data_IF_311440912306
#
_entry.id   IF_311440912306
#
_cell.length_a   1.000
_cell.length_b   1.000
_cell.length_c   1.000
_cell.angle_alpha   90.00
_cell.angle_beta   90.00
_cell.angle_gamma   90.00
#
_symmetry.space_group_name_H-M   'P 1'
#
loop_
_entity.id
_entity.type
_entity.pdbx_description
1 polymer ?
#
# COMPACT_ATOMS: atom_id res chain seq x y z
N UNK A 1 -10.44 -18.24 -39.63
CA UNK A 1 -10.62 -17.31 -38.29
C UNK A 1 -10.28 -18.20 -37.02
N UNK A 2 -9.31 -18.62 -37.35
CA UNK A 2 -7.75 -19.17 -36.33
C UNK A 2 -7.45 -18.20 -35.56
N UNK A 3 -6.63 -17.10 -36.20
CA UNK A 3 -5.97 -16.17 -35.78
C UNK A 3 -6.49 -15.14 -34.70
N UNK A 4 -7.78 -15.01 -35.08
CA UNK A 4 -8.46 -13.93 -33.95
C UNK A 4 -8.78 -14.22 -32.35
N UNK A 5 -8.85 -15.97 -32.56
CA UNK A 5 -9.48 -16.56 -31.33
C UNK A 5 -8.16 -17.14 -30.17
N UNK A 6 -7.00 -17.10 -30.66
CA UNK A 6 -5.36 -17.08 -29.91
C UNK A 6 -5.43 -15.79 -29.29
N UNK A 7 -5.51 -14.47 -30.18
CA UNK A 7 -4.89 -13.26 -29.58
C UNK A 7 -6.12 -12.81 -28.13
N UNK A 8 -7.25 -13.19 -28.53
CA UNK A 8 -7.95 -13.24 -27.85
C UNK A 8 -8.00 -14.29 -26.36
N UNK A 9 -8.01 -15.63 -26.45
CA UNK A 9 -7.03 -16.59 -25.27
C UNK A 9 -5.86 -15.51 -24.46
N UNK A 10 -4.88 -15.62 -25.21
CA UNK A 10 -3.70 -14.68 -24.54
C UNK A 10 -4.24 -13.24 -23.78
N UNK A 11 -5.05 -12.73 -24.21
CA UNK A 11 -5.84 -11.51 -23.63
C UNK A 11 -6.09 -11.71 -22.14
N UNK A 12 -6.81 -13.02 -22.14
CA UNK A 12 -7.38 -13.57 -21.11
C UNK A 12 -6.12 -13.87 -20.10
N UNK A 13 -5.48 -14.52 -19.85
CA UNK A 13 -3.98 -14.75 -19.42
C UNK A 13 -3.60 -13.89 -19.01
N UNK A 14 -3.02 -12.67 -19.99
CA UNK A 14 -2.45 -11.75 -19.37
C UNK A 14 -3.16 -10.90 -18.74
N UNK A 15 -4.51 -10.35 -18.42
CA UNK A 15 -5.23 -10.05 -17.50
C UNK A 15 -5.22 -11.01 -16.38
N UNK A 16 -5.05 -12.06 -16.30
CA UNK A 16 -4.91 -13.02 -15.21
C UNK A 16 -3.67 -12.62 -14.71
N UNK A 17 -2.80 -12.53 -15.19
CA UNK A 17 -1.34 -12.70 -14.90
C UNK A 17 -1.05 -11.17 -14.42
N UNK A 18 -1.82 -9.60 -14.70
CA UNK A 18 -1.88 -8.61 -13.76
C UNK A 18 -2.70 -8.37 -12.64
N UNK A 19 -3.93 -9.17 -13.05
CA UNK A 19 -4.91 -9.39 -11.78
C UNK A 19 -3.60 -10.23 -10.43
N UNK A 20 -2.87 -11.07 -10.62
CA UNK A 20 -2.27 -11.97 -9.85
C UNK A 20 -1.23 -10.89 -9.26
N UNK A 21 -0.65 -10.00 -9.71
CA UNK A 21 0.77 -8.68 -9.91
C UNK A 21 -0.11 -7.79 -8.98
N UNK A 22 -1.37 -7.17 -9.31
CA UNK A 22 -2.09 -6.26 -8.18
C UNK A 22 -2.79 -7.04 -7.22
N UNK A 23 -2.77 -8.09 -6.86
CA UNK A 23 -3.10 -8.84 -5.96
C UNK A 23 -2.33 -8.79 -4.90
N UNK A 24 -0.74 -9.06 -5.48
CA UNK A 24 0.33 -9.37 -4.62
C UNK A 24 0.90 -8.20 -3.74
N UNK A 25 0.72 -7.23 -4.52
CA UNK A 25 1.29 -6.02 -4.39
C UNK A 25 -0.01 -5.57 -3.39
N UNK A 26 -0.99 -5.61 -3.68
CA UNK A 26 -2.86 -5.07 -2.34
C UNK A 26 -1.91 -6.26 -1.06
N UNK A 27 -1.66 -7.21 -1.25
CA UNK A 27 -1.60 -7.67 0.35
C UNK A 27 -0.34 -7.36 0.62
N UNK A 28 0.92 -6.86 -0.09
CA UNK A 28 2.48 -6.25 0.89
C UNK A 28 2.13 -5.13 0.90
N UNK A 29 1.48 -4.08 0.24
CA UNK A 29 0.82 -2.87 0.79
C UNK A 29 0.08 -2.78 2.14
N UNK A 30 -1.05 -3.34 2.32
CA UNK A 30 -1.69 -3.91 2.85
C UNK A 30 -0.64 -4.00 4.46
N UNK A 31 -0.09 -5.29 4.37
CA UNK A 31 0.73 -5.68 5.37
C UNK A 31 1.86 -4.49 5.54
N UNK A 32 2.54 -4.12 5.05
CA UNK A 32 3.39 -2.95 5.39
C UNK A 32 3.24 -1.92 6.03
N UNK A 33 1.58 -1.18 5.48
CA UNK A 33 0.94 -0.42 5.94
C UNK A 33 0.34 -0.49 7.82
N UNK A 34 0.08 -1.89 7.75
CA UNK A 34 -0.58 -2.41 9.00
C UNK A 34 0.70 -2.46 10.03
N UNK A 35 2.02 -2.73 9.79
CA UNK A 35 3.10 -2.59 10.62
C UNK A 35 3.15 -1.57 10.56
N UNK A 36 3.29 -0.53 9.99
CA UNK A 36 3.51 1.02 10.04
C UNK A 36 2.29 1.47 11.23
N UNK A 37 0.68 1.18 11.21
CA UNK A 37 0.22 1.36 12.04
C UNK A 37 0.30 1.19 13.07
N UNK A 38 0.64 -0.08 13.74
CA UNK A 38 0.65 -0.51 14.73
C UNK A 38 2.06 -0.01 15.28
N UNK A 39 3.14 0.02 14.79
CA UNK A 39 4.36 0.58 15.06
C UNK A 39 5.03 1.60 14.34
N UNK A 40 4.41 2.94 14.33
CA UNK A 40 4.95 4.05 13.09
C UNK A 40 6.49 4.19 13.35
N UNK A 41 7.18 3.94 12.47
CA UNK A 41 8.55 4.57 11.83
C UNK A 41 8.49 5.82 12.21
N UNK A 42 9.20 6.66 13.49
CA UNK A 42 9.54 7.72 13.75
C UNK A 42 11.54 8.06 14.06
N UNK A 43 11.89 8.79 12.97
CA UNK A 43 13.27 8.96 12.95
C UNK A 43 13.15 9.93 14.15
N UNK A 44 12.42 10.76 14.82
CA UNK A 44 12.71 11.70 15.37
C UNK A 44 12.54 11.50 16.94
N UNK A 45 13.71 11.46 17.42
CA UNK A 45 13.81 11.65 18.54
C UNK A 45 14.00 12.54 19.45
N UNK A 46 13.82 13.24 20.66
CA UNK A 46 14.00 14.40 21.71
C UNK A 46 15.41 14.75 21.75
N UNK A 47 16.26 14.02 21.51
CA UNK A 47 17.58 14.14 21.44
C UNK A 47 18.11 14.61 19.68
N UNK A 48 17.27 14.28 18.86
CA UNK A 48 17.64 14.38 17.77
C UNK A 48 17.37 16.48 17.62
N UNK A 49 15.60 16.59 18.10
CA UNK A 49 15.01 17.77 17.89
C UNK A 49 15.89 18.99 18.92
N UNK A 50 16.03 18.49 19.76
CA UNK A 50 16.81 19.42 20.73
C UNK A 50 17.66 20.48 19.97
N UNK A 51 18.45 19.84 18.71
CA UNK A 51 19.80 20.58 18.18
C UNK A 51 19.21 21.87 17.21
N UNK A 52 17.79 21.44 17.30
CA UNK A 52 16.82 22.25 16.00
C UNK A 52 16.27 23.97 16.95
N UNK A 53 16.26 23.23 18.01
CA UNK A 53 15.74 24.48 19.34
C UNK A 53 16.75 25.31 19.84
N UNK A 54 18.12 24.79 19.46
CA UNK A 54 19.24 25.84 20.49
C UNK A 54 19.48 27.32 19.72
N UNK A 55 18.68 27.41 18.68
CA UNK A 55 19.14 29.34 18.15
C UNK A 55 18.33 30.14 18.92
N UNK A 56 18.98 31.21 18.20
CA UNK A 56 18.91 32.61 19.49
C UNK A 56 17.19 33.02 19.20
N UNK A 57 16.25 32.14 18.41
CA UNK A 57 15.04 32.45 18.44
C UNK A 57 14.23 32.02 19.89
N UNK A 58 14.93 30.71 20.47
CA UNK A 58 15.02 29.74 21.42
C UNK A 58 14.98 30.45 22.79
N UNK A 59 16.38 31.41 22.87
CA UNK A 59 17.01 31.49 23.91
C UNK A 59 16.37 32.09 25.03
N UNK A 60 14.97 32.55 24.93
CA UNK A 60 14.13 33.55 26.00
C UNK A 60 13.38 32.18 26.48
N UNK A 61 13.13 30.85 26.01
CA UNK A 61 12.17 30.02 26.46
C UNK A 61 12.48 29.31 27.30
N UNK A 62 12.08 28.78 28.51
CA UNK A 62 12.79 27.43 29.30
C UNK A 62 12.64 26.21 29.03
N UNK A 63 13.79 25.13 29.46
CA UNK A 63 14.06 24.05 28.97
C UNK A 63 12.50 23.55 28.74
N UNK A 64 11.53 23.77 29.57
CA UNK A 64 10.58 22.64 29.73
C UNK A 64 9.54 23.69 28.74
N UNK A 65 9.72 24.87 28.21
CA UNK A 65 9.14 25.14 27.19
C UNK A 65 9.06 24.46 26.04
N UNK A 66 10.43 24.28 25.82
CA UNK A 66 11.61 23.40 24.46
C UNK A 66 10.89 22.38 24.60
N UNK A 67 11.29 21.49 25.61
CA UNK A 67 10.43 19.80 25.71
C UNK A 67 9.37 19.84 25.30
N UNK A 68 8.54 20.61 25.77
CA UNK A 68 6.96 20.57 25.50
C UNK A 68 6.67 20.55 24.24
N UNK A 69 7.28 21.82 23.34
CA UNK A 69 7.06 21.70 21.84
C UNK A 69 7.32 20.47 21.21
N UNK A 70 8.90 19.99 21.23
CA UNK A 70 9.50 18.48 20.90
C UNK A 70 8.34 17.44 21.25
N UNK A 71 8.18 17.37 22.40
CA UNK A 71 7.01 16.32 22.80
C UNK A 71 5.93 16.30 21.62
N UNK A 72 5.12 17.53 21.97
CA UNK A 72 3.87 18.07 20.83
C UNK A 72 4.37 17.48 19.46
N UNK A 73 5.20 18.03 18.69
CA UNK A 73 5.82 17.92 17.32
C UNK A 73 6.17 16.40 17.39
N UNK A 74 6.73 15.60 18.02
CA UNK A 74 6.63 13.74 17.88
C UNK A 74 5.25 12.84 18.40
N UNK A 75 4.57 13.54 18.87
CA UNK A 75 3.05 13.44 18.92
C UNK A 75 2.28 13.35 17.52
N UNK A 76 2.47 15.05 17.23
CA UNK A 76 1.46 15.22 15.62
C UNK A 76 2.47 14.00 14.63
N UNK A 77 3.53 13.95 14.92
CA UNK A 77 4.52 13.35 13.97
C UNK A 77 3.74 11.70 13.59
N UNK A 78 3.66 11.03 14.90
CA UNK A 78 3.11 9.76 15.10
C UNK A 78 1.71 9.49 14.71
N UNK A 79 1.09 10.51 15.11
CA UNK A 79 -0.23 11.05 14.69
C UNK A 79 -0.35 10.76 12.88
N UNK A 80 0.19 11.73 12.34
CA UNK A 80 0.08 11.47 10.98
C UNK A 80 0.86 10.39 10.32
N UNK A 81 1.94 9.67 11.06
CA UNK A 81 1.84 8.47 10.49
C UNK A 81 1.33 7.65 10.32
N UNK A 82 0.57 7.32 11.90
CA UNK A 82 -0.48 6.79 11.78
C UNK A 82 -1.84 6.69 11.11
N UNK A 83 -2.56 7.75 10.63
CA UNK A 83 -3.04 7.77 9.40
C UNK A 83 -2.38 7.91 8.01
N UNK A 84 -1.34 7.65 7.68
CA UNK A 84 -1.43 7.37 6.48
C UNK A 84 -0.76 6.10 6.74
N UNK A 85 -0.79 5.31 7.57
CA UNK A 85 -0.89 3.86 7.89
C UNK A 85 -1.85 3.23 7.41
N UNK A 86 -3.09 4.28 7.77
CA UNK A 86 -4.45 3.78 7.93
C UNK A 86 -5.27 3.61 6.88
N UNK A 87 -4.33 4.65 5.93
CA UNK A 87 -5.09 5.19 4.55
C UNK A 87 -4.43 4.42 3.64
N UNK A 88 -3.04 3.80 4.12
CA UNK A 88 -2.37 2.59 3.00
C UNK A 88 -3.28 1.09 3.02
N UNK A 89 -3.46 1.33 4.29
CA UNK A 89 -3.81 -0.44 4.84
C UNK A 89 -5.34 -0.37 3.75
N UNK A 90 -6.14 0.79 3.36
CA UNK A 90 -7.13 1.18 2.87
C UNK A 90 -6.90 0.76 1.40
N UNK A 91 -5.77 1.50 1.01
CA UNK A 91 -5.43 1.11 -0.52
C UNK A 91 -5.23 0.36 -0.60
N UNK A 92 -4.11 -0.93 -0.19
CA UNK A 92 -3.96 -1.91 -0.13
C UNK A 92 -5.10 -2.64 -0.23
N UNK A 93 -5.98 -2.86 0.50
CA UNK A 93 -7.64 -3.79 0.36
C UNK A 93 -8.20 -3.08 -0.47
N UNK A 94 -8.04 -2.16 -0.96
CA UNK A 94 -9.35 -1.67 -2.11
C UNK A 94 -8.49 -2.76 -3.56
N UNK A 95 -6.91 -2.45 -3.76
CA UNK A 95 -6.11 -3.38 -5.32
C UNK A 95 -6.91 -4.64 -4.98
N UNK A 96 -6.53 -5.34 -3.09
CA UNK A 96 -7.12 -6.69 -3.56
C UNK A 96 -8.67 -7.01 -3.91
N UNK A 97 -9.41 -6.09 -3.55
CA UNK A 97 -10.51 -6.01 -3.58
C UNK A 97 -11.16 -5.88 -4.83
N UNK A 98 -10.11 -4.76 -6.11
CA UNK A 98 -10.25 -5.20 -7.24
C UNK A 98 -9.59 -6.25 -8.19
N UNK A 99 -8.56 -6.53 -8.16
CA UNK A 99 -7.97 -7.63 -8.38
C UNK A 99 -8.48 -8.78 -8.10
N UNK A 100 -9.11 -9.56 -7.31
CA UNK A 100 -9.70 -10.43 -7.01
C UNK A 100 -10.68 -10.89 -8.38
N UNK A 101 -11.66 -10.29 -8.05
CA UNK A 101 -12.83 -10.16 -9.04
C UNK A 101 -12.55 -10.30 -10.20
N UNK A 102 -11.66 -9.20 -10.71
CA UNK A 102 -11.07 -9.43 -12.06
C UNK A 102 -10.41 -10.76 -12.57
N UNK A 103 -9.94 -11.43 -11.75
CA UNK A 103 -9.04 -11.97 -11.88
C UNK A 103 -9.85 -13.54 -11.79
N UNK A 104 -10.92 -13.85 -11.20
CA UNK A 104 -12.24 -14.40 -11.17
C UNK A 104 -12.59 -14.77 -12.67
N UNK A 105 -13.23 -13.53 -12.97
CA UNK A 105 -13.96 -13.11 -14.31
C UNK A 105 -13.01 -13.57 -15.50
N UNK A 106 -11.99 -13.02 -15.56
CA UNK A 106 -11.03 -13.28 -16.62
C UNK A 106 -10.30 -15.04 -17.08
N UNK A 107 -10.17 -15.97 -15.57
CA UNK A 107 -10.05 -17.11 -15.19
C UNK A 107 -10.88 -17.98 -15.82
N UNK A 108 -12.46 -17.59 -15.14
CA UNK A 108 -13.65 -18.07 -16.03
C UNK A 108 -13.78 -18.37 -17.44
N UNK A 109 -13.42 -17.46 -17.75
CA UNK A 109 -13.87 -17.04 -18.94
C UNK A 109 -11.97 -17.46 -20.38
N UNK A 110 -11.10 -17.57 -19.75
CA UNK A 110 -10.30 -18.39 -20.57
C UNK A 110 -10.15 -19.79 -20.08
N UNK A 111 -10.85 -20.49 -19.22
CA UNK A 111 -10.98 -21.90 -18.73
C UNK A 111 -12.32 -21.91 -19.90
N UNK A 112 -13.63 -21.97 -20.03
CA UNK A 112 -14.18 -22.28 -20.78
C UNK A 112 -13.78 -21.83 -22.37
N UNK A 113 -12.89 -21.13 -22.80
CA UNK A 113 -12.65 -21.20 -24.29
C UNK A 113 -11.26 -22.40 -24.60
N UNK A 114 -10.71 -22.48 -23.48
CA UNK A 114 -9.53 -23.57 -23.43
C UNK A 114 -10.33 -24.90 -22.92
N UNK A 115 -11.63 -25.38 -22.51
CA UNK A 115 -12.18 -26.51 -23.16
C UNK A 115 -13.08 -26.68 -24.29
N UNK A 116 -13.26 -25.49 -24.92
CA UNK A 116 -14.07 -25.36 -26.22
C UNK A 116 -12.83 -26.09 -27.54
N UNK A 117 -12.01 -25.73 -27.14
CA UNK A 117 -10.61 -25.93 -27.76
C UNK A 117 -10.00 -27.57 -27.74
N UNK A 118 -10.21 -27.65 -26.82
CA UNK A 118 -9.72 -29.30 -26.12
C UNK A 118 -11.02 -30.33 -26.78
N UNK A 119 -12.23 -29.94 -27.03
CA UNK A 119 -13.13 -30.60 -27.63
C UNK A 119 -13.68 -30.99 -29.27
N UNK A 120 -12.64 -29.98 -29.86
CA UNK A 120 -12.80 -30.05 -31.23
C UNK A 120 -11.88 -31.05 -31.61
N UNK A 121 -11.09 -32.15 -31.05
CA UNK A 121 -10.44 -33.23 -31.31
C UNK A 121 -11.06 -34.29 -31.32
#
# INVERSE_FOLDING_TARGET
MARKVYIREIYFYIMCLIAVILFIIGIVTTFDNSINYVKPQTYMTKANMIGAYSGPEFSDMSREQIDKIIDDEIALQISNEKINGLKGIFRGALLIVIAAPLFIIHWKKAQAMWQMSAGED
#
